data_IF_011686597005
#
_entry.id   IF_011686597005
#
_cell.length_a   1.000
_cell.length_b   1.000
_cell.length_c   1.000
_cell.angle_alpha   90.00
_cell.angle_beta   90.00
_cell.angle_gamma   90.00
#
_symmetry.space_group_name_H-M   'P 1'
#
loop_
_entity.id
_entity.type
_entity.pdbx_description
1 polymer ?
#
# COMPACT_ATOMS: atom_id res chain seq x y z
N UNK A 1 -33.97 2.73 50.90
CA UNK A 1 -33.92 3.80 50.12
C UNK A 1 -33.05 2.93 48.96
N UNK A 2 -33.98 3.32 48.12
CA UNK A 2 -33.35 2.81 46.77
C UNK A 2 -31.78 3.17 46.28
N UNK A 3 -30.74 2.69 45.28
CA UNK A 3 -30.29 2.89 44.47
C UNK A 3 -29.47 1.62 43.81
N UNK A 4 -30.23 1.16 42.92
CA UNK A 4 -29.48 0.22 41.83
C UNK A 4 -28.15 0.54 41.11
N UNK A 5 -27.64 -0.35 41.49
CA UNK A 5 -26.41 -0.53 40.63
C UNK A 5 -26.24 -1.05 39.34
N UNK A 6 -26.24 0.22 38.54
CA UNK A 6 -26.06 -0.32 37.12
C UNK A 6 -24.91 -1.19 36.48
N UNK A 7 -25.23 -2.32 36.41
CA UNK A 7 -24.43 -3.58 35.26
C UNK A 7 -24.57 -2.18 33.85
N UNK A 8 -23.24 -2.09 33.59
CA UNK A 8 -23.12 -1.39 32.66
C UNK A 8 -22.07 -2.93 31.97
N UNK A 9 -23.17 -3.60 31.14
CA UNK A 9 -22.41 -4.41 30.24
C UNK A 9 -22.23 -3.41 28.81
N UNK A 10 -21.32 -3.49 28.47
CA UNK A 10 -20.39 -2.49 27.33
C UNK A 10 -20.52 -3.45 26.57
N UNK A 11 -21.50 -3.50 25.75
CA UNK A 11 -21.75 -4.44 24.46
C UNK A 11 -20.55 -3.88 23.03
N UNK A 12 -19.03 -3.60 23.56
CA UNK A 12 -18.48 -3.46 22.50
C UNK A 12 -18.80 -4.46 21.07
N UNK A 13 -19.60 -4.09 20.28
CA UNK A 13 -19.47 -4.48 19.22
C UNK A 13 -18.00 -4.22 18.38
N UNK A 14 -17.01 -5.40 18.45
CA UNK A 14 -15.55 -5.18 18.15
C UNK A 14 -15.59 -5.23 16.45
N UNK A 15 -15.53 -3.74 16.49
CA UNK A 15 -14.79 -3.40 14.87
C UNK A 15 -13.33 -4.08 14.65
N UNK A 16 -12.81 -4.03 15.45
CA UNK A 16 -11.29 -4.74 15.35
C UNK A 16 -11.54 -6.38 14.76
N UNK A 17 -12.41 -7.21 14.83
CA UNK A 17 -12.42 -8.02 14.32
C UNK A 17 -12.75 -8.29 12.77
N UNK A 18 -13.64 -7.39 12.48
CA UNK A 18 -13.79 -7.28 11.09
C UNK A 18 -12.75 -6.60 9.96
N UNK A 19 -12.06 -5.61 10.51
CA UNK A 19 -10.89 -5.13 9.93
C UNK A 19 -10.15 -5.85 9.86
N UNK A 20 -9.70 -6.88 10.49
CA UNK A 20 -8.67 -8.29 10.69
C UNK A 20 -9.18 -9.21 9.92
N UNK A 21 -10.33 -9.18 9.11
CA UNK A 21 -10.62 -9.78 8.36
C UNK A 21 -10.62 -9.59 6.70
N UNK A 22 -10.69 -8.16 6.56
CA UNK A 22 -10.53 -7.52 4.69
C UNK A 22 -8.78 -7.82 4.83
N UNK A 23 -8.32 -7.45 5.57
CA UNK A 23 -6.82 -7.08 5.45
C UNK A 23 -6.25 -9.49 5.59
N UNK A 24 -6.92 -9.83 5.84
CA UNK A 24 -6.42 -11.38 5.89
C UNK A 24 -6.52 -11.95 4.16
N UNK A 25 -7.62 -11.26 4.04
CA UNK A 25 -8.18 -11.75 2.37
C UNK A 25 -7.59 -10.87 1.60
N UNK A 26 -6.67 -9.87 1.32
CA UNK A 26 -6.17 -9.34 0.63
C UNK A 26 -4.55 -9.72 0.57
N UNK A 27 -4.45 -9.86 1.74
CA UNK A 27 -3.11 -10.49 2.19
C UNK A 27 -3.17 -11.97 1.33
N UNK A 28 -3.98 -12.75 1.61
CA UNK A 28 -4.03 -13.90 0.59
C UNK A 28 -3.92 -13.94 -1.08
N UNK A 29 -4.94 -13.07 -1.13
CA UNK A 29 -4.94 -12.83 -2.86
C UNK A 29 -3.78 -12.07 -3.18
N UNK A 30 -3.28 -11.60 -2.35
CA UNK A 30 -1.14 -11.29 -3.01
C UNK A 30 -0.52 -12.09 -2.86
N UNK A 31 -0.70 -13.55 -2.03
CA UNK A 31 -0.02 -14.38 -1.88
C UNK A 31 -0.07 -15.30 -2.52
N UNK A 32 -1.32 -15.79 -3.18
CA UNK A 32 -2.04 -16.34 -4.12
C UNK A 32 -1.65 -15.54 -5.71
N UNK A 33 -1.94 -14.12 -5.94
CA UNK A 33 -1.09 -13.94 -6.94
C UNK A 33 0.72 -13.89 -7.01
N UNK A 34 1.17 -13.98 -5.96
CA UNK A 34 2.92 -14.11 -6.15
C UNK A 34 3.28 -15.32 -6.57
N UNK A 35 2.62 -16.30 -5.83
CA UNK A 35 2.52 -17.69 -5.92
C UNK A 35 1.93 -18.23 -7.36
N UNK A 36 1.57 -17.85 -7.82
CA UNK A 36 0.43 -18.12 -9.51
C UNK A 36 1.54 -16.85 -10.29
N UNK A 37 2.17 -16.48 -9.92
CA UNK A 37 3.41 -15.90 -11.21
C UNK A 37 4.91 -15.97 -10.87
N UNK A 38 5.03 -16.68 -10.16
CA UNK A 38 6.25 -17.52 -9.48
C UNK A 38 7.23 -16.36 -8.99
N UNK A 39 6.90 -15.18 -8.13
CA UNK A 39 7.51 -14.20 -7.96
C UNK A 39 7.92 -14.13 -6.00
N UNK A 40 8.69 -13.98 -5.73
CA UNK A 40 9.11 -14.14 -4.04
C UNK A 40 9.23 -12.26 -3.56
N UNK A 41 8.35 -12.50 -3.10
CA UNK A 41 8.35 -10.75 -2.09
C UNK A 41 8.63 -11.23 -0.38
N UNK A 42 8.70 -9.90 -0.17
CA UNK A 42 9.16 -9.86 1.67
C UNK A 42 8.14 -8.71 1.54
N UNK A 43 7.55 -9.34 3.24
CA UNK A 43 6.57 -8.03 3.91
C UNK A 43 6.18 -7.35 4.52
N UNK A 44 5.96 -6.41 4.87
CA UNK A 44 5.94 -5.49 6.23
C UNK A 44 4.88 -6.23 7.04
N UNK A 45 4.68 -5.89 8.53
CA UNK A 45 3.80 -6.33 9.51
C UNK A 45 2.21 -5.60 8.99
N UNK A 46 2.20 -4.44 8.75
CA UNK A 46 1.21 -3.76 8.09
C UNK A 46 0.31 -4.78 6.61
N UNK A 47 1.01 -5.81 6.04
CA UNK A 47 0.00 -6.43 5.13
C UNK A 47 0.81 -6.31 3.96
N UNK A 48 1.44 -4.53 3.57
CA UNK A 48 2.01 -4.50 1.99
C UNK A 48 3.37 -5.21 2.26
N UNK A 49 2.89 -6.15 0.33
CA UNK A 49 4.56 -6.90 0.35
C UNK A 49 5.19 -5.68 -1.09
N UNK A 50 6.69 -6.24 -0.83
CA UNK A 50 6.97 -5.57 -2.27
C UNK A 50 8.07 -6.82 -2.59
N UNK A 51 9.05 -6.09 -3.85
CA UNK A 51 9.58 -6.73 -4.39
C UNK A 51 10.80 -5.73 -4.93
N UNK A 52 11.78 -5.77 -4.36
CA UNK A 52 13.06 -4.63 -4.87
C UNK A 52 13.66 -5.40 -6.16
N UNK A 53 13.52 -4.94 -7.15
CA UNK A 53 13.86 -5.48 -8.92
C UNK A 53 15.16 -4.95 -8.98
N UNK A 54 15.36 -3.44 -8.69
CA UNK A 54 16.57 -2.66 -8.79
C UNK A 54 17.11 -2.47 -7.44
N UNK A 55 18.06 -2.41 -6.65
CA UNK A 55 18.47 -1.74 -5.53
C UNK A 55 18.56 -0.18 -5.89
N UNK A 56 18.90 0.72 -6.57
CA UNK A 56 19.47 2.17 -6.77
C UNK A 56 20.67 2.24 -5.69
N UNK A 57 20.69 3.07 -5.77
CA UNK A 57 22.05 3.98 -5.35
C UNK A 57 21.85 4.81 -3.94
N UNK A 58 22.92 4.90 -3.18
CA UNK A 58 22.85 6.06 -2.13
C UNK A 58 22.74 5.14 -0.93
N UNK A 59 22.38 5.96 0.62
CA UNK A 59 22.56 5.53 1.86
C UNK A 59 21.67 5.86 2.62
N UNK A 60 20.88 7.09 1.59
CA UNK A 60 19.62 7.79 1.97
C UNK A 60 18.17 7.06 1.75
N UNK A 61 17.63 6.90 2.17
CA UNK A 61 15.93 6.81 2.25
C UNK A 61 14.96 8.03 2.16
N UNK A 62 14.34 8.06 1.32
CA UNK A 62 12.41 9.31 1.83
C UNK A 62 12.02 8.91 3.01
N UNK A 63 11.99 9.86 3.89
CA UNK A 63 10.70 9.76 4.97
C UNK A 63 9.49 9.27 4.56
N UNK A 64 8.30 9.18 5.28
CA UNK A 64 6.98 9.11 5.14
C UNK A 64 6.68 10.69 4.89
N UNK A 65 7.34 11.66 4.37
CA UNK A 65 6.83 12.80 4.61
C UNK A 65 7.86 13.68 3.55
N UNK A 66 8.46 12.95 2.61
CA UNK A 66 9.33 13.38 1.70
C UNK A 66 8.73 14.01 0.34
N UNK A 67 9.47 14.94 -0.51
CA UNK A 67 8.87 14.93 -1.91
C UNK A 67 9.41 14.11 -2.32
N UNK A 68 8.96 13.38 -3.56
CA UNK A 68 9.47 12.25 -4.21
C UNK A 68 9.40 12.39 -6.01
N UNK A 69 10.41 12.31 -6.87
CA UNK A 69 10.26 12.17 -8.21
C UNK A 69 10.20 10.69 -8.63
N UNK A 70 9.06 9.80 -9.14
CA UNK A 70 9.09 8.61 -9.87
C UNK A 70 8.38 8.65 -11.39
N UNK A 71 8.88 7.31 -11.51
CA UNK A 71 7.70 6.72 -13.00
C UNK A 71 7.62 5.45 -12.08
N UNK A 72 5.70 5.24 -12.33
CA UNK A 72 5.21 4.26 -11.72
C UNK A 72 3.92 4.25 -12.78
N UNK A 73 3.17 2.96 -12.40
CA UNK A 73 2.57 2.46 -12.90
C UNK A 73 1.31 1.77 -12.40
N UNK A 74 0.23 2.23 -12.03
CA UNK A 74 -0.65 1.58 -10.98
C UNK A 74 -1.96 0.05 -11.45
N UNK A 75 -2.03 -0.99 -10.59
CA UNK A 75 -2.70 -1.95 -11.92
C UNK A 75 -3.34 -2.39 -10.92
N UNK A 76 -4.20 -3.06 -11.17
CA UNK A 76 -4.75 -4.21 -10.29
C UNK A 76 -4.50 -5.51 -10.61
N UNK A 77 -4.82 -6.68 -9.82
CA UNK A 77 -4.44 -7.64 -9.67
C UNK A 77 -4.68 -8.57 -11.14
N UNK A 78 -5.59 -8.35 -11.47
CA UNK A 78 -6.17 -8.17 -13.15
C UNK A 78 -5.74 -8.03 -13.96
N UNK A 79 -4.61 -6.72 -14.02
CA UNK A 79 -3.73 -6.10 -14.85
C UNK A 79 -4.39 -5.13 -15.47
N UNK A 80 -5.60 -5.12 -15.07
CA UNK A 80 -6.05 -3.37 -14.85
C UNK A 80 -5.38 -2.12 -15.21
N UNK A 81 -5.02 -1.43 -15.89
CA UNK A 81 -4.41 -0.45 -15.64
C UNK A 81 -5.04 0.72 -15.06
N UNK A 82 -4.90 1.27 -14.00
CA UNK A 82 -5.95 2.97 -13.69
C UNK A 82 -4.86 4.11 -13.60
N UNK A 83 -4.13 3.90 -13.26
CA UNK A 83 -3.23 5.14 -13.39
C UNK A 83 -1.58 4.84 -13.72
N UNK A 84 -0.97 5.90 -14.41
CA UNK A 84 0.96 5.37 -14.57
C UNK A 84 0.85 6.89 -14.85
N UNK A 85 2.22 7.19 -14.76
CA UNK A 85 3.13 8.42 -15.41
C UNK A 85 3.02 8.05 -16.96
N UNK A 86 3.25 9.16 -17.58
CA UNK A 86 3.12 9.85 -19.09
C UNK A 86 4.72 9.09 -19.54
N UNK A 87 4.63 8.38 -20.82
CA UNK A 87 5.83 8.37 -21.29
C UNK A 87 7.07 9.43 -21.32
N UNK A 88 8.38 9.05 -21.07
CA UNK A 88 9.12 10.20 -21.05
C UNK A 88 9.20 11.37 -19.85
N UNK A 89 8.10 11.30 -18.92
CA UNK A 89 8.01 12.19 -18.10
C UNK A 89 8.07 11.87 -16.47
N UNK A 90 8.18 12.38 -15.94
CA UNK A 90 8.45 12.22 -14.49
C UNK A 90 7.18 12.51 -13.35
N UNK A 91 6.84 11.82 -12.50
CA UNK A 91 5.60 12.58 -11.32
C UNK A 91 6.28 12.83 -10.12
N UNK A 92 6.01 14.00 -9.85
CA UNK A 92 6.42 14.45 -8.27
C UNK A 92 5.03 13.83 -7.44
N UNK A 93 5.48 13.83 -6.15
CA UNK A 93 4.46 13.60 -4.96
C UNK A 93 5.37 14.03 -3.44
N UNK A 94 4.35 14.57 -3.00
CA UNK A 94 4.78 14.59 -1.37
C UNK A 94 3.99 13.30 -0.56
N UNK A 95 4.94 12.35 0.03
CA UNK A 95 4.38 11.19 0.68
C UNK A 95 3.51 11.44 1.64
N UNK A 96 3.98 12.52 2.00
CA UNK A 96 2.88 12.83 3.11
C UNK A 96 1.24 13.12 3.00
N UNK A 97 0.90 13.12 1.98
CA UNK A 97 -0.54 13.48 0.89
C UNK A 97 -1.11 12.43 0.00
N UNK A 98 -0.43 11.00 0.02
CA UNK A 98 -0.33 9.84 -0.83
C UNK A 98 -1.30 8.46 0.08
N UNK A 99 -1.29 7.40 -0.15
CA UNK A 99 -2.31 6.38 0.07
C UNK A 99 -0.53 5.87 1.31
N UNK A 100 -1.68 5.16 2.35
CA UNK A 100 -0.40 5.02 3.06
C UNK A 100 0.69 3.77 3.00
N UNK A 101 0.25 3.33 1.87
CA UNK A 101 0.73 2.18 1.24
C UNK A 101 1.93 2.58 0.29
N UNK A 102 2.16 3.61 -0.02
CA UNK A 102 3.17 4.76 -0.60
C UNK A 102 4.00 5.20 0.32
N UNK A 103 3.77 5.88 1.73
CA UNK A 103 4.26 6.41 2.65
C UNK A 103 5.14 5.36 3.32
N UNK A 104 5.13 3.92 2.95
CA UNK A 104 5.39 2.69 3.55
C UNK A 104 6.38 1.99 2.70
N UNK A 105 5.79 1.85 1.41
CA UNK A 105 6.68 0.96 0.21
C UNK A 105 7.67 1.80 0.11
N UNK A 106 7.34 3.24 -0.72
CA UNK A 106 8.61 3.87 -1.26
C UNK A 106 9.51 4.01 -0.56
N UNK A 107 9.60 4.42 0.61
CA UNK A 107 11.20 4.25 1.42
C UNK A 107 11.83 2.95 1.46
N UNK A 108 10.98 1.82 1.48
CA UNK A 108 12.14 0.98 1.08
C UNK A 108 12.91 0.95 -0.17
N UNK A 109 12.82 2.39 -1.27
CA UNK A 109 13.66 1.79 -2.35
C UNK A 109 14.76 3.25 -1.86
N UNK A 110 15.66 2.84 -2.72
CA UNK A 110 17.21 3.65 -2.52
C UNK A 110 16.67 4.84 -4.29
N UNK A 111 17.21 5.96 -4.32
CA UNK A 111 17.22 6.54 -5.53
C UNK A 111 17.64 6.27 -6.16
N UNK A 112 17.44 5.77 -7.44
CA UNK A 112 17.51 5.04 -8.87
C UNK A 112 17.01 3.66 -8.86
N UNK A 113 16.35 3.29 -7.80
CA UNK A 113 15.94 2.11 -7.09
C UNK A 113 14.59 1.97 -8.21
N UNK A 114 14.28 0.70 -8.24
CA UNK A 114 13.13 -0.05 -8.71
C UNK A 114 12.57 -1.14 -8.11
N UNK A 115 10.65 -1.04 -7.98
CA UNK A 115 10.40 -2.29 -7.24
C UNK A 115 9.09 -2.53 -7.59
N UNK A 116 8.46 -3.38 -7.03
CA UNK A 116 6.58 -3.48 -7.26
C UNK A 116 6.34 -3.95 -5.57
N UNK A 117 5.62 -2.72 -6.08
CA UNK A 117 4.46 -2.41 -4.10
C UNK A 117 3.15 -3.82 -4.25
N UNK A 118 3.22 -4.35 -3.59
CA UNK A 118 1.27 -5.40 -3.49
C UNK A 118 1.03 -4.45 -2.07
N UNK A 119 -0.15 -3.60 -2.17
CA UNK A 119 -0.75 -3.21 -1.10
C UNK A 119 -2.20 -3.45 -0.68
N UNK A 120 -2.64 -4.00 0.21
CA UNK A 120 -4.12 -4.17 0.31
C UNK A 120 -4.79 -2.88 0.80
N UNK A 121 -6.00 -2.81 0.81
CA UNK A 121 -6.87 -2.31 0.24
C UNK A 121 -6.92 -1.05 1.73
N UNK A 122 -7.15 -1.56 2.59
CA UNK A 122 -6.62 -0.97 3.46
C UNK A 122 -5.46 -0.01 3.68
N UNK A 123 -4.24 0.18 2.99
CA UNK A 123 -3.21 0.56 2.95
C UNK A 123 -3.44 1.38 1.45
N UNK A 124 -4.51 1.46 0.46
CA UNK A 124 -5.13 2.00 -0.48
C UNK A 124 -6.34 2.74 -0.16
N UNK A 125 -7.36 2.28 -1.12
CA UNK A 125 -8.21 2.89 -0.72
C UNK A 125 -9.47 2.75 -0.07
N UNK A 126 -9.12 1.60 0.87
CA UNK A 126 -10.57 1.02 1.56
C UNK A 126 -11.61 0.55 0.94
N UNK A 127 -12.43 0.68 1.27
CA UNK A 127 -14.22 0.29 1.31
C UNK A 127 -14.65 1.18 0.37
N UNK A 128 -13.99 2.03 -0.37
CA UNK A 128 -14.29 3.24 -1.46
C UNK A 128 -14.17 2.96 -2.86
N UNK A 129 -15.05 2.80 -3.90
CA UNK A 129 -14.58 2.73 -4.63
C UNK A 129 -14.34 4.00 -5.24
N UNK A 130 -12.92 4.31 -6.33
CA UNK A 130 -11.98 5.55 -6.69
C UNK A 130 -12.04 5.42 -8.43
N UNK A 131 -12.53 5.97 -8.96
CA UNK A 131 -12.50 6.10 -10.14
C UNK A 131 -12.87 4.70 -11.09
N UNK A 132 -12.03 4.01 -11.82
CA UNK A 132 -11.82 2.48 -11.91
C UNK A 132 -11.73 1.48 -11.15
N UNK A 133 -11.22 1.75 -10.14
CA UNK A 133 -10.42 1.31 -9.01
C UNK A 133 -11.89 0.39 -8.10
N UNK A 134 -12.17 -0.46 -7.91
CA UNK A 134 -13.29 -1.35 -7.45
C UNK A 134 -13.03 -0.95 -5.86
N UNK A 135 -14.21 -0.99 -5.06
CA UNK A 135 -13.86 -0.91 -3.19
C UNK A 135 -13.72 -2.22 -2.87
N UNK A 136 -12.23 -2.31 -1.81
CA UNK A 136 -11.85 -3.61 -1.47
C UNK A 136 -10.82 -3.68 -2.42
N UNK A 137 -10.44 -3.21 -3.01
CA UNK A 137 -9.39 -3.49 -4.23
C UNK A 137 -7.83 -3.55 -3.60
N UNK A 138 -7.08 -4.65 -3.44
CA UNK A 138 -5.46 -4.58 -3.89
C UNK A 138 -5.05 -3.92 -5.05
N UNK A 139 -4.16 -3.00 -4.91
CA UNK A 139 -3.01 -2.14 -5.58
C UNK A 139 -2.20 -3.03 -5.58
N UNK A 140 -1.65 -2.61 -7.26
CA UNK A 140 -0.21 -2.97 -7.70
C UNK A 140 0.70 -2.09 -8.03
N UNK A 141 1.67 -1.26 -7.41
CA UNK A 141 2.37 -0.25 -7.93
C UNK A 141 3.97 -0.95 -8.51
N UNK A 142 4.30 -0.71 -9.38
CA UNK A 142 5.34 -0.96 -10.36
C UNK A 142 6.30 0.47 -10.13
N UNK A 143 7.23 1.16 -9.11
CA UNK A 143 7.24 1.65 -9.34
C UNK A 143 9.59 2.24 -9.65
N UNK A 144 9.78 3.36 -10.22
CA UNK A 144 10.90 3.47 -10.03
C UNK A 144 11.18 4.69 -9.16
N UNK A 145 11.81 4.76 -8.25
CA UNK A 145 12.03 6.42 -7.66
C UNK A 145 13.27 6.95 -8.02
N UNK A 146 13.47 7.92 -8.95
CA UNK A 146 14.09 8.81 -9.44
C UNK A 146 15.24 9.85 -8.62
N UNK A 147 14.58 10.68 -7.72
CA UNK A 147 14.68 11.08 -6.65
C UNK A 147 14.04 11.62 -5.40
N UNK A 148 15.03 12.18 -4.54
CA UNK A 148 13.92 12.67 -3.27
C UNK A 148 14.39 13.49 -2.36
N UNK A 149 13.75 14.81 -1.49
CA UNK A 149 14.21 15.80 -0.92
C UNK A 149 13.52 15.33 0.35
N UNK A 150 13.98 15.42 1.53
CA UNK A 150 13.28 15.58 2.85
C UNK A 150 12.87 16.23 3.50
#
# INVERSE_FOLDING_TARGET
MNKFFFLFAALGLSLSACQDAGLKADIAEIEKYLDNNNLVAESLDSGLHYIITEEGTGMEHPTAASDVNVIYKGYLLDGTVFDQTPANEMSSFNLGNVIEGWRQGIPLLKAGGKGTLFIPSDLGYGDFQVGPIPAGSVLVFDVELLSFSN
#
